data_IF_260971099060
#
_entry.id   IF_260971099060
#
_cell.length_a   1.000
_cell.length_b   1.000
_cell.length_c   1.000
_cell.angle_alpha   90.00
_cell.angle_beta   90.00
_cell.angle_gamma   90.00
#
_symmetry.space_group_name_H-M   'P 1'
#
loop_
_entity.id
_entity.type
_entity.pdbx_description
1 polymer ?
#
# COMPACT_ATOMS: atom_id res chain seq x y z
N UNK A 1 -70.44 -12.34 5.86
CA UNK A 1 -69.08 -12.72 5.29
C UNK A 1 -68.45 -11.76 5.64
N UNK A 2 -67.22 -11.57 6.67
CA UNK A 2 -66.15 -10.11 6.78
C UNK A 2 -64.86 -11.16 6.02
N UNK A 3 -64.39 -10.33 5.09
CA UNK A 3 -63.03 -10.87 4.67
C UNK A 3 -62.01 -10.22 5.44
N UNK A 4 -61.12 -11.13 5.58
CA UNK A 4 -59.95 -10.98 6.71
C UNK A 4 -58.91 -10.20 5.65
N UNK A 5 -58.23 -8.67 6.21
CA UNK A 5 -57.41 -8.22 5.56
C UNK A 5 -55.71 -8.92 5.83
N UNK A 6 -54.97 -9.81 5.10
CA UNK A 6 -53.59 -9.86 5.16
C UNK A 6 -53.00 -8.88 5.58
N UNK A 7 -51.84 -8.84 6.54
CA UNK A 7 -51.43 -7.60 6.43
C UNK A 7 -50.23 -7.29 5.77
N UNK A 8 -49.89 -6.48 5.28
CA UNK A 8 -48.43 -6.19 4.33
C UNK A 8 -47.68 -6.68 4.89
N UNK A 9 -46.54 -7.48 5.16
CA UNK A 9 -45.24 -7.73 5.41
C UNK A 9 -44.41 -6.58 5.43
N UNK A 10 -43.98 -5.49 6.71
CA UNK A 10 -43.22 -4.48 6.29
C UNK A 10 -41.64 -5.12 6.11
N UNK A 11 -40.93 -5.28 5.12
CA UNK A 11 -39.72 -5.04 3.98
C UNK A 11 -39.11 -4.43 5.41
N UNK A 12 -38.43 -5.31 5.99
CA UNK A 12 -36.97 -4.40 7.02
C UNK A 12 -36.60 -3.76 6.28
N UNK A 13 -35.98 -2.20 6.44
CA UNK A 13 -35.34 -1.42 6.27
C UNK A 13 -34.22 -1.85 6.34
N UNK A 14 -33.26 -2.46 5.19
CA UNK A 14 -31.74 -2.63 4.48
C UNK A 14 -30.96 -1.58 5.68
N UNK A 15 -30.12 -2.26 6.41
CA UNK A 15 -29.42 -1.21 7.20
C UNK A 15 -28.53 -0.59 6.25
N UNK A 16 -28.06 0.77 6.21
CA UNK A 16 -27.28 1.37 5.45
C UNK A 16 -25.87 0.88 5.76
N UNK A 17 -25.43 0.23 5.41
CA UNK A 17 -23.73 -0.05 5.49
C UNK A 17 -23.08 1.12 5.63
N UNK A 18 -22.49 0.90 7.05
CA UNK A 18 -21.49 2.64 7.46
C UNK A 18 -20.93 2.64 6.27
N UNK A 19 -20.30 4.21 6.00
CA UNK A 19 -19.55 4.41 4.95
C UNK A 19 -17.89 3.73 5.30
N UNK A 20 -17.56 3.57 4.02
CA UNK A 20 -16.34 2.92 4.29
C UNK A 20 -15.15 4.01 4.27
N UNK A 21 -13.77 3.96 4.67
CA UNK A 21 -13.19 4.76 4.37
C UNK A 21 -12.22 4.05 3.39
N UNK A 22 -12.03 4.84 2.24
CA UNK A 22 -11.42 4.78 0.67
C UNK A 22 -9.99 5.02 1.16
N UNK A 23 -9.46 4.58 0.52
CA UNK A 23 -7.81 3.89 -0.03
C UNK A 23 -7.52 4.64 -0.90
N UNK A 24 -6.96 5.44 -1.75
CA UNK A 24 -6.52 6.16 -3.27
C UNK A 24 -5.26 4.88 -3.31
N UNK A 25 -5.13 4.19 -4.33
CA UNK A 25 -3.59 3.99 -4.80
C UNK A 25 -3.14 4.33 -6.05
N UNK A 26 -2.10 5.13 -5.91
CA UNK A 26 -1.22 5.47 -7.20
C UNK A 26 0.12 4.65 -7.24
N UNK A 27 -0.09 3.81 -8.22
CA UNK A 27 1.09 3.10 -8.36
C UNK A 27 2.00 2.74 -9.99
N UNK A 28 3.02 2.26 -10.11
CA UNK A 28 3.36 2.65 -11.44
C UNK A 28 3.03 1.11 -11.81
N UNK A 29 3.62 0.42 -10.75
CA UNK A 29 3.95 -1.44 -11.09
C UNK A 29 2.44 -2.21 -10.46
N UNK A 30 2.18 -3.28 -11.79
CA UNK A 30 1.06 -4.53 -11.24
C UNK A 30 1.48 -5.26 -10.15
N UNK A 31 2.70 -5.43 -9.33
CA UNK A 31 2.94 -5.70 -8.25
C UNK A 31 2.34 -5.22 -6.66
N UNK A 32 2.71 -3.84 -6.79
CA UNK A 32 2.33 -2.79 -6.05
C UNK A 32 0.70 -3.69 -5.55
N UNK A 33 0.10 -2.97 -6.77
CA UNK A 33 -0.92 -2.94 -7.09
C UNK A 33 -2.19 -4.18 -6.41
N UNK A 34 -1.56 -5.32 -7.11
CA UNK A 34 -1.94 -6.73 -6.74
C UNK A 34 -1.93 -6.92 -5.68
N UNK A 35 -0.68 -6.81 -4.80
CA UNK A 35 -0.71 -6.32 -3.46
C UNK A 35 -1.36 -5.85 -2.32
N UNK A 36 -1.64 -4.66 -2.74
CA UNK A 36 -2.17 -3.83 -2.17
C UNK A 36 -3.69 -3.84 -2.35
N UNK A 37 -4.35 -4.34 -3.29
CA UNK A 37 -6.09 -4.83 -3.92
C UNK A 37 -6.32 -5.37 -2.59
N UNK A 38 -5.45 -6.41 -1.88
CA UNK A 38 -6.03 -7.52 -1.29
C UNK A 38 -6.46 -7.30 0.33
N UNK A 39 -6.18 -5.81 0.59
CA UNK A 39 -6.51 -4.93 1.69
C UNK A 39 -8.29 -4.36 1.75
N UNK A 40 -8.89 -4.26 0.68
CA UNK A 40 -10.17 -4.47 0.35
C UNK A 40 -10.88 -5.57 0.59
N UNK A 41 -10.67 -5.55 1.73
CA UNK A 41 -11.95 -6.83 2.96
C UNK A 41 -12.62 -6.42 3.71
N UNK A 42 -13.71 -7.25 4.32
CA UNK A 42 -14.38 -6.98 5.38
C UNK A 42 -13.59 -7.12 6.93
N UNK A 43 -12.27 -7.22 7.05
CA UNK A 43 -11.88 -7.29 7.99
C UNK A 43 -11.38 -5.63 8.45
N UNK A 44 -11.06 -5.01 7.00
CA UNK A 44 -10.40 -3.74 7.80
C UNK A 44 -11.40 -2.76 6.98
N UNK A 45 -12.56 -3.12 6.92
CA UNK A 45 -13.59 -2.25 6.23
C UNK A 45 -13.13 -1.23 5.06
N UNK A 46 -12.45 -1.37 4.74
CA UNK A 46 -12.23 -0.32 3.58
C UNK A 46 -12.37 -0.29 2.33
N UNK A 47 -12.36 0.34 1.08
CA UNK A 47 -12.11 0.55 -0.46
C UNK A 47 -11.16 0.79 -0.32
N UNK A 48 -10.06 -0.22 -1.73
CA UNK A 48 -9.38 0.11 -1.91
C UNK A 48 -9.65 0.57 -3.68
N UNK A 49 -9.05 2.25 -3.96
CA UNK A 49 -9.71 2.37 -5.38
C UNK A 49 -8.05 2.19 -5.95
N UNK A 50 -7.39 1.42 -6.62
CA UNK A 50 -6.47 1.65 -7.43
C UNK A 50 -6.52 2.39 -8.38
N UNK A 51 -5.93 4.11 -8.93
CA UNK A 51 -5.72 4.73 -9.58
C UNK A 51 -4.87 4.80 -10.91
N UNK A 52 -5.20 4.45 -12.80
CA UNK A 52 -4.16 4.68 -12.97
C UNK A 52 -3.81 5.61 -13.39
N UNK A 53 -2.60 5.95 -13.17
CA UNK A 53 -1.71 7.08 -13.17
C UNK A 53 -1.27 7.64 -14.42
N UNK A 54 -0.84 6.99 -15.42
CA UNK A 54 -0.22 6.60 -16.74
C UNK A 54 1.27 7.29 -16.79
N UNK A 55 1.52 7.21 -15.16
CA UNK A 55 2.75 7.34 -14.84
C UNK A 55 3.87 6.81 -14.25
N UNK A 56 5.48 6.64 -14.78
CA UNK A 56 6.37 5.55 -14.26
C UNK A 56 7.07 6.59 -13.56
N UNK A 57 7.06 7.65 -13.60
CA UNK A 57 8.51 8.19 -12.40
C UNK A 57 7.64 8.87 -10.70
N UNK A 58 8.26 8.85 -10.29
CA UNK A 58 8.12 9.16 -8.72
C UNK A 58 7.40 10.54 -8.62
N UNK A 59 7.88 11.37 -9.42
CA UNK A 59 7.55 12.81 -9.59
C UNK A 59 5.78 13.02 -10.19
N UNK A 60 6.26 12.55 -11.65
CA UNK A 60 4.73 12.06 -12.24
C UNK A 60 4.24 11.72 -11.39
N UNK A 61 3.86 10.57 -10.63
CA UNK A 61 2.77 10.21 -9.55
C UNK A 61 2.44 10.75 -8.52
N UNK A 62 2.93 11.73 -7.84
CA UNK A 62 3.10 12.38 -6.81
C UNK A 62 2.09 13.43 -7.34
N UNK A 63 2.37 14.01 -8.71
CA UNK A 63 1.47 15.62 -8.90
C UNK A 63 0.28 15.04 -9.63
N UNK A 64 0.16 13.69 -10.28
CA UNK A 64 -0.80 13.37 -10.41
C UNK A 64 -1.85 13.13 -9.33
N UNK A 65 -1.00 12.63 -8.32
CA UNK A 65 -2.42 12.32 -6.84
C UNK A 65 -2.69 13.38 -6.21
N UNK A 66 -1.43 14.28 -6.33
CA UNK A 66 -2.32 15.48 -5.72
C UNK A 66 -2.97 16.25 -6.56
N UNK A 67 -3.17 16.46 -7.72
CA UNK A 67 -4.34 17.01 -8.83
C UNK A 67 -5.57 16.33 -8.52
N UNK A 68 -5.78 14.74 -8.09
CA UNK A 68 -6.74 13.37 -8.21
C UNK A 68 -7.08 14.25 -6.90
N UNK A 69 -6.74 14.22 -5.43
CA UNK A 69 -6.68 14.17 -4.52
C UNK A 69 -7.92 15.61 -4.19
N UNK A 70 -7.07 16.87 -4.92
CA UNK A 70 -7.61 17.83 -5.07
C UNK A 70 -9.16 18.16 -5.82
N UNK A 71 -9.51 17.32 -6.70
CA UNK A 71 -10.69 17.04 -7.41
C UNK A 71 -12.01 16.24 -6.35
N UNK A 72 -11.24 15.56 -5.85
CA UNK A 72 -12.18 14.58 -4.54
C UNK A 72 -12.72 14.93 -3.84
N UNK A 73 -13.75 14.62 -2.96
CA UNK A 73 -14.15 15.02 -1.41
C UNK A 73 -13.42 13.55 -0.85
N UNK A 74 -12.13 13.50 0.06
CA UNK A 74 -11.85 12.79 0.70
C UNK A 74 -11.91 13.22 1.99
N UNK A 75 -12.70 12.55 2.76
CA UNK A 75 -13.59 12.42 4.20
C UNK A 75 -12.09 12.19 4.82
N UNK A 76 -11.04 13.09 5.73
CA UNK A 76 -9.69 12.67 6.06
C UNK A 76 -10.18 12.12 7.72
N UNK A 77 -11.52 12.83 8.27
CA UNK A 77 -12.02 11.91 9.89
C UNK A 77 -12.65 10.84 9.39
N UNK A 78 -13.25 10.25 8.13
CA UNK A 78 -12.88 9.39 8.14
C UNK A 78 -12.44 8.18 8.14
N UNK A 79 -11.45 8.70 7.37
CA UNK A 79 -9.96 7.96 7.45
C UNK A 79 -9.49 7.86 5.52
N UNK A 80 -9.89 8.46 4.97
CA UNK A 80 -9.72 8.21 3.81
C UNK A 80 -8.16 9.11 3.32
N UNK A 81 -7.49 7.97 2.51
CA UNK A 81 -5.96 8.80 2.35
C UNK A 81 -5.34 8.23 0.89
N UNK A 82 -4.86 8.69 0.26
CA UNK A 82 -3.87 8.28 -1.08
C UNK A 82 -2.77 8.08 -0.97
N UNK A 83 -2.46 6.88 -1.47
CA UNK A 83 -1.19 6.36 -1.39
C UNK A 83 -0.23 6.81 -2.76
N UNK A 84 0.86 6.76 -2.96
CA UNK A 84 1.47 6.83 -4.28
C UNK A 84 2.83 6.17 -3.74
N UNK A 85 2.68 4.82 -4.85
CA UNK A 85 3.74 3.79 -4.59
C UNK A 85 4.36 4.12 -5.69
N UNK A 86 5.72 4.17 -5.17
CA UNK A 86 6.97 3.96 -6.13
C UNK A 86 8.54 3.50 -5.48
N UNK A 87 9.00 3.14 -6.33
CA UNK A 87 10.78 3.06 -6.09
C UNK A 87 11.85 3.43 -6.06
N UNK A 88 12.82 3.29 -6.04
CA UNK A 88 13.87 4.15 -5.52
C UNK A 88 14.86 3.79 -6.68
N UNK A 89 14.42 3.55 -7.76
CA UNK A 89 15.43 3.09 -9.64
C UNK A 89 16.10 4.54 -9.96
N UNK A 90 16.97 4.86 -9.65
CA UNK A 90 17.68 5.71 -9.75
C UNK A 90 17.82 6.01 -11.38
N UNK A 91 17.33 5.04 -12.44
CA UNK A 91 17.00 5.40 -13.83
C UNK A 91 15.73 5.97 -14.22
N UNK A 92 14.82 5.20 -13.41
CA UNK A 92 13.42 5.67 -13.40
C UNK A 92 13.19 7.01 -12.60
N UNK A 93 13.72 7.16 -11.54
CA UNK A 93 13.64 8.23 -10.90
C UNK A 93 14.30 8.45 -10.16
N UNK A 94 15.10 9.42 -11.11
CA UNK A 94 16.00 10.29 -10.88
C UNK A 94 16.04 11.91 -9.89
N UNK A 95 14.75 12.44 -10.05
CA UNK A 95 14.19 12.99 -8.57
C UNK A 95 13.65 13.07 -7.85
N UNK A 96 13.65 12.09 -7.36
CA UNK A 96 13.41 11.37 -6.15
C UNK A 96 12.92 12.29 -4.77
N UNK A 97 13.79 13.27 -4.64
CA UNK A 97 13.87 14.44 -3.66
C UNK A 97 12.62 15.24 -3.84
N UNK A 98 12.43 15.39 -5.19
CA UNK A 98 11.51 16.66 -5.76
C UNK A 98 9.75 15.60 -5.47
N UNK A 99 9.88 14.40 -5.35
CA UNK A 99 8.46 13.81 -5.07
C UNK A 99 8.45 13.83 -3.85
N UNK A 100 9.42 13.85 -2.70
CA UNK A 100 8.97 13.81 -1.34
C UNK A 100 8.71 15.26 -0.81
N UNK A 101 9.74 16.42 -1.62
CA UNK A 101 8.70 17.62 -1.48
C UNK A 101 7.65 17.82 -1.55
N UNK A 102 6.97 17.66 -2.75
CA UNK A 102 5.63 17.55 -3.20
C UNK A 102 4.87 16.86 -2.02
N UNK A 103 5.33 15.83 -1.84
CA UNK A 103 4.42 14.83 -0.57
C UNK A 103 4.32 15.70 0.56
N UNK A 104 5.76 16.19 1.44
CA UNK A 104 5.78 17.00 2.62
C UNK A 104 4.62 18.42 2.83
N UNK A 105 4.25 18.49 1.33
CA UNK A 105 3.59 19.87 1.18
C UNK A 105 1.96 19.41 0.97
N UNK A 106 1.97 18.29 0.89
CA UNK A 106 0.40 17.36 0.84
C UNK A 106 -0.52 16.62 2.08
N UNK A 107 0.73 16.26 2.81
CA UNK A 107 0.45 15.40 4.18
C UNK A 107 -0.76 15.45 4.92
N UNK A 108 -1.10 17.33 4.82
CA UNK A 108 -2.02 17.11 5.32
C UNK A 108 -3.47 17.47 4.96
N UNK A 109 -3.14 16.94 3.62
CA UNK A 109 -4.56 16.78 2.13
C UNK A 109 -4.56 15.35 2.31
N UNK A 110 -4.19 14.60 2.85
CA UNK A 110 -4.40 13.07 3.40
C UNK A 110 -3.52 11.92 2.27
N UNK A 111 -2.75 12.84 1.86
CA UNK A 111 -1.67 11.99 0.63
C UNK A 111 -0.18 11.51 1.13
N UNK A 112 -0.05 10.71 1.26
CA UNK A 112 1.16 9.95 1.56
C UNK A 112 2.09 9.48 0.75
N UNK A 113 2.65 8.26 0.80
CA UNK A 113 3.89 7.46 -0.08
C UNK A 113 4.15 5.68 0.73
N UNK A 114 3.81 4.86 -0.18
CA UNK A 114 4.83 4.19 0.04
C UNK A 114 5.82 3.67 -1.03
N UNK A 115 6.95 3.73 -0.13
CA UNK A 115 8.54 3.88 -1.04
C UNK A 115 9.23 2.55 -0.53
N UNK A 116 9.78 2.07 -1.66
CA UNK A 116 10.72 0.93 -1.40
C UNK A 116 12.12 0.84 -2.38
N UNK A 117 13.31 0.77 -1.82
CA UNK A 117 14.44 0.56 -2.65
C UNK A 117 15.38 -0.62 -2.38
N UNK A 118 15.53 -0.92 -3.46
CA UNK A 118 15.67 -0.95 -4.47
C UNK A 118 14.34 -0.90 -5.16
N UNK A 119 13.23 -1.99 -5.01
CA UNK A 119 12.11 -2.19 -5.70
C UNK A 119 10.71 -2.62 -4.61
N UNK A 120 9.88 -2.88 -4.90
CA UNK A 120 8.87 -3.31 -3.78
C UNK A 120 8.84 -4.94 -3.48
N UNK A 121 9.48 -5.12 -3.90
CA UNK A 121 10.59 -6.44 -4.03
C UNK A 121 11.42 -6.66 -2.58
N UNK A 122 11.71 -5.75 -2.00
CA UNK A 122 12.29 -5.74 -0.61
C UNK A 122 11.42 -6.16 0.39
N UNK A 123 9.93 -5.73 -0.22
CA UNK A 123 9.01 -6.49 1.41
C UNK A 123 8.94 -8.17 1.25
N UNK A 124 8.71 -8.36 -0.21
CA UNK A 124 8.47 -9.94 -0.38
C UNK A 124 9.98 -10.47 0.24
N UNK A 125 10.98 -10.22 -0.18
CA UNK A 125 12.16 -10.92 0.45
C UNK A 125 12.33 -10.71 2.37
N UNK A 126 11.33 -9.72 2.63
CA UNK A 126 11.63 -9.79 4.03
C UNK A 126 10.66 -10.57 4.66
N UNK A 127 9.73 -11.35 3.62
CA UNK A 127 9.13 -12.47 4.57
C UNK A 127 10.27 -13.64 4.59
N UNK A 128 10.84 -13.50 3.99
CA UNK A 128 11.61 -14.98 4.08
C UNK A 128 12.87 -14.98 4.49
N UNK A 129 13.17 -13.85 5.00
CA UNK A 129 14.62 -13.14 5.98
C UNK A 129 14.98 -11.70 5.67
N UNK A 130 16.27 -11.79 6.20
CA UNK A 130 16.73 -9.88 5.85
C UNK A 130 16.93 -10.20 4.15
N UNK A 131 16.18 -8.73 3.88
CA UNK A 131 16.55 -8.24 2.37
C UNK A 131 17.86 -7.94 2.31
N UNK A 132 18.89 -8.16 1.27
CA UNK A 132 20.17 -8.75 0.49
C UNK A 132 20.77 -6.41 0.47
N UNK A 133 21.66 -6.06 0.66
CA UNK A 133 22.01 -4.87 0.80
C UNK A 133 22.71 -4.71 -0.47
N UNK A 134 22.16 -3.30 -0.91
CA UNK A 134 23.34 -2.93 -2.06
C UNK A 134 22.64 -3.74 -3.56
N UNK A 135 21.38 -4.10 -3.65
CA UNK A 135 20.98 -5.36 -4.93
C UNK A 135 20.23 -3.62 -5.83
N UNK A 136 20.19 -3.84 -7.27
CA UNK A 136 19.83 -3.43 -7.97
C UNK A 136 18.07 -4.12 -8.02
N UNK A 137 17.40 -3.43 -8.89
CA UNK A 137 15.71 -3.62 -8.37
C UNK A 137 15.73 -4.64 -9.33
N UNK A 138 16.57 -5.09 -10.53
CA UNK A 138 16.35 -6.39 -11.48
C UNK A 138 17.14 -7.63 -9.99
N UNK A 139 17.71 -7.42 -9.44
CA UNK A 139 18.46 -8.33 -8.34
C UNK A 139 17.77 -8.16 -8.02
N UNK A 140 17.18 -7.75 -6.85
CA UNK A 140 16.05 -7.11 -5.92
C UNK A 140 14.88 -8.41 -6.37
N UNK A 141 14.35 -8.43 -7.80
CA UNK A 141 13.41 -9.11 -8.35
C UNK A 141 13.71 -10.89 -8.87
N UNK A 142 15.22 -11.27 -9.02
CA UNK A 142 15.83 -12.23 -9.37
C UNK A 142 16.47 -13.04 -7.84
N UNK A 143 16.42 -12.25 -6.99
CA UNK A 143 16.16 -12.75 -5.68
C UNK A 143 14.72 -12.86 -5.00
N UNK A 144 13.72 -12.44 -4.95
CA UNK A 144 12.59 -13.16 -4.52
C UNK A 144 12.17 -14.19 -5.55
N UNK A 145 12.53 -13.77 -7.01
CA UNK A 145 11.94 -15.30 -8.07
C UNK A 145 12.95 -16.61 -7.16
N UNK A 146 14.00 -16.46 -6.61
CA UNK A 146 14.59 -18.16 -5.91
C UNK A 146 14.11 -18.22 -4.98
N UNK A 147 13.67 -16.93 -4.20
CA UNK A 147 12.90 -17.42 -2.63
C UNK A 147 10.96 -17.62 -2.97
N UNK A 148 10.83 -17.94 -3.55
CA UNK A 148 9.62 -18.46 -4.62
C UNK A 148 9.27 -19.70 -5.32
N UNK A 149 10.84 -19.61 -6.10
CA UNK A 149 11.10 -20.79 -6.90
C UNK A 149 10.33 -22.16 -6.48
N UNK A 150 10.16 -22.73 -5.09
CA UNK A 150 9.56 -23.92 -4.86
C UNK A 150 7.69 -23.82 -5.25
N UNK A 151 7.52 -23.04 -4.71
CA UNK A 151 5.83 -22.48 -4.84
C UNK A 151 5.25 -21.84 -6.35
N UNK A 152 6.49 -21.07 -6.74
CA UNK A 152 5.89 -20.44 -7.73
C UNK A 152 7.12 -20.60 -8.54
N UNK A 153 7.24 -21.35 -9.84
CA UNK A 153 8.72 -21.52 -10.56
C UNK A 153 8.45 -20.74 -11.58
N UNK A 154 7.45 -20.09 -12.19
CA UNK A 154 7.30 -19.18 -13.19
C UNK A 154 6.53 -17.67 -12.20
N UNK A 155 7.54 -17.24 -10.97
CA UNK A 155 6.51 -16.52 -10.81
C UNK A 155 7.08 -14.70 -11.42
N UNK A 156 6.43 -14.06 -11.93
CA UNK A 156 6.56 -12.62 -12.46
C UNK A 156 5.64 -11.65 -11.89
N UNK A 157 5.87 -10.23 -11.99
CA UNK A 157 4.95 -8.94 -11.47
C UNK A 157 3.67 -9.29 -11.22
N UNK A 158 2.92 -9.80 -12.18
CA UNK A 158 1.71 -10.02 -12.33
C UNK A 158 1.22 -11.63 -11.59
N UNK A 159 2.19 -11.90 -11.13
CA UNK A 159 1.65 -13.44 -10.12
C UNK A 159 1.11 -12.67 -8.62
N UNK A 160 0.09 -13.34 -8.76
CA UNK A 160 -0.19 -12.61 -7.43
C UNK A 160 0.22 -13.97 -6.00
N UNK A 161 0.83 -13.68 -4.79
CA UNK A 161 1.32 -14.20 -3.88
C UNK A 161 0.45 -14.04 -2.00
N UNK A 162 0.00 -12.95 -2.22
CA UNK A 162 -0.45 -12.18 -0.97
C UNK A 162 -0.74 -13.25 0.04
N UNK A 163 -1.99 -14.54 -0.92
CA UNK A 163 -1.73 -15.97 0.56
C UNK A 163 -0.62 -16.66 0.93
N UNK A 164 0.26 -16.64 0.11
CA UNK A 164 1.52 -17.46 0.40
C UNK A 164 2.49 -16.59 1.26
N UNK A 165 2.65 -15.37 1.22
CA UNK A 165 2.60 -14.41 2.32
C UNK A 165 2.51 -14.10 3.58
N UNK A 166 0.92 -14.42 3.61
CA UNK A 166 0.18 -13.88 4.93
C UNK A 166 0.73 -14.53 6.33
N UNK A 167 1.27 -15.84 6.27
CA UNK A 167 1.53 -16.37 7.44
C UNK A 167 2.77 -16.03 7.91
N UNK A 168 3.86 -15.05 7.00
CA UNK A 168 5.10 -14.44 7.49
C UNK A 168 5.18 -13.07 7.35
N UNK A 169 3.43 -12.44 7.51
CA UNK A 169 3.49 -11.03 7.32
C UNK A 169 3.63 -10.22 8.74
N UNK A 170 3.95 -11.20 9.52
CA UNK A 170 4.47 -9.98 11.10
C UNK A 170 5.97 -10.16 11.42
N UNK A 171 6.21 -11.28 10.94
CA UNK A 171 7.86 -11.48 10.60
C UNK A 171 8.57 -10.26 9.74
N UNK A 172 8.01 -10.21 8.60
CA UNK A 172 7.93 -9.13 7.97
C UNK A 172 8.35 -7.84 8.54
N UNK A 173 7.12 -7.70 8.61
CA UNK A 173 6.57 -6.23 9.60
C UNK A 173 7.68 -6.20 10.78
N UNK A 174 8.15 -6.99 11.29
CA UNK A 174 9.24 -6.32 12.19
C UNK A 174 10.66 -6.45 11.65
N UNK A 175 10.66 -6.99 10.44
CA UNK A 175 12.19 -7.03 9.52
C UNK A 175 11.81 -5.94 9.22
N UNK A 176 11.04 -5.32 8.36
CA UNK A 176 10.70 -4.01 7.98
C UNK A 176 11.06 -2.66 8.98
N UNK A 177 10.68 -2.71 10.10
CA UNK A 177 10.76 -1.80 11.01
C UNK A 177 12.25 -1.97 11.66
N UNK A 178 12.76 -3.01 11.90
CA UNK A 178 14.29 -3.14 12.21
C UNK A 178 15.26 -2.75 11.01
N UNK A 179 14.58 -2.49 9.88
CA UNK A 179 15.31 -2.05 8.61
C UNK A 179 15.44 -0.21 8.79
N UNK A 180 14.38 -0.07 8.88
CA UNK A 180 13.79 1.28 8.98
C UNK A 180 14.65 1.86 10.20
N UNK A 181 15.12 1.66 11.18
CA UNK A 181 15.60 1.87 12.23
C UNK A 181 17.25 2.07 11.92
N UNK A 182 17.83 0.74 11.76
CA UNK A 182 18.59 0.64 10.86
C UNK A 182 19.71 1.63 9.93
N UNK A 183 18.54 2.01 9.26
CA UNK A 183 18.72 2.89 8.35
C UNK A 183 18.96 4.56 8.69
N UNK A 184 17.78 4.79 9.39
CA UNK A 184 17.70 6.01 10.24
C UNK A 184 18.77 6.48 11.31
N UNK A 185 19.46 5.36 11.83
CA UNK A 185 20.73 5.51 11.89
C UNK A 185 22.12 6.19 11.42
N UNK A 186 21.85 5.51 10.27
CA UNK A 186 23.49 5.81 9.11
C UNK A 186 23.20 6.94 8.28
N UNK A 187 21.39 7.27 7.89
CA UNK A 187 21.21 8.62 6.91
C UNK A 187 20.50 9.36 7.47
N UNK A 188 20.96 10.35 7.06
CA UNK A 188 20.31 11.73 7.56
C UNK A 188 18.33 11.63 7.08
N UNK A 189 18.10 11.10 6.21
CA UNK A 189 17.23 10.84 5.52
C UNK A 189 16.99 8.96 4.72
N UNK A 190 16.01 8.76 5.41
CA UNK A 190 15.58 7.36 4.52
C UNK A 190 15.14 7.26 3.16
N UNK A 191 14.11 8.42 3.01
CA UNK A 191 13.99 8.96 1.65
C UNK A 191 15.26 8.76 0.57
N UNK A 192 15.84 8.07 -0.03
CA UNK A 192 17.09 8.56 -0.49
C UNK A 192 17.96 7.03 -1.39
N UNK A 193 18.51 7.18 -2.34
CA UNK A 193 18.90 6.17 -2.83
C UNK A 193 19.88 5.40 -2.96
N UNK A 194 20.64 5.96 -1.04
CA UNK A 194 21.41 5.14 -0.36
C UNK A 194 20.94 4.09 0.08
N UNK A 195 19.55 4.58 1.24
CA UNK A 195 19.27 4.20 1.79
C UNK A 195 18.59 2.42 1.19
N UNK A 196 19.14 1.70 0.56
CA UNK A 196 19.81 0.57 0.23
C UNK A 196 19.99 -0.88 0.92
N UNK A 197 18.80 -2.10 1.28
CA UNK A 197 17.52 -1.92 1.11
C UNK A 197 16.73 -1.22 1.89
N UNK A 198 15.06 -0.73 1.75
CA UNK A 198 14.91 0.27 2.36
C UNK A 198 12.93 0.12 2.19
N UNK A 199 12.13 -0.21 2.94
CA UNK A 199 10.63 0.38 2.27
C UNK A 199 9.83 0.48 3.68
N UNK A 200 8.61 1.08 3.42
CA UNK A 200 8.02 1.86 4.45
C UNK A 200 6.58 1.54 4.38
N UNK A 201 6.40 0.15 3.45
CA UNK A 201 5.35 -0.33 3.75
C UNK A 201 4.61 -0.63 5.45
N UNK A 202 5.26 -0.80 6.22
CA UNK A 202 5.13 -0.89 7.57
C UNK A 202 4.26 0.15 7.75
N UNK A 203 4.36 1.37 7.67
CA UNK A 203 3.43 2.55 8.00
C UNK A 203 2.17 1.95 7.01
N UNK A 204 1.91 1.97 5.90
CA UNK A 204 0.50 1.28 5.95
C UNK A 204 0.08 0.37 6.20
N UNK A 205 0.66 -0.95 6.58
CA UNK A 205 0.14 -2.02 7.48
C UNK A 205 -0.27 -1.31 8.62
N UNK A 206 0.14 -0.75 9.40
CA UNK A 206 0.15 0.11 10.66
C UNK A 206 -1.14 0.74 10.79
N UNK A 207 -1.35 1.75 9.27
CA UNK A 207 -2.71 2.61 9.29
C UNK A 207 -3.71 1.53 9.20
N UNK A 208 -3.54 0.76 8.65
CA UNK A 208 -4.46 -0.56 8.23
C UNK A 208 -5.30 -1.28 9.65
N UNK A 209 -4.22 -1.97 10.74
CA UNK A 209 -4.27 -2.08 11.47
C UNK A 209 -5.23 -1.32 12.48
N UNK A 210 -4.90 0.11 12.56
CA UNK A 210 -5.72 1.08 13.41
C UNK A 210 -6.85 1.35 12.57
N UNK A 211 -7.55 1.60 11.47
CA UNK A 211 -8.60 1.12 11.22
C UNK A 211 -9.63 0.19 11.33
N UNK A 212 -9.04 -1.10 11.39
CA UNK A 212 -9.68 -2.50 12.36
C UNK A 212 -9.91 -2.07 13.48
N UNK A 213 -9.43 -1.31 14.00
CA UNK A 213 -9.53 -1.40 15.75
C UNK A 213 -10.40 -0.65 16.01
N UNK A 214 -10.16 1.04 14.99
CA UNK A 214 -11.99 1.80 15.30
C UNK A 214 -12.99 1.46 14.98
N UNK A 215 -13.24 0.06 14.09
CA UNK A 215 -14.60 0.05 13.69
C UNK A 215 -14.93 -0.84 14.85
N UNK A 216 -14.72 -1.26 16.37
CA UNK A 216 -15.55 -2.25 17.21
C UNK A 216 -15.92 -0.99 18.54
N UNK A 217 -15.90 0.32 17.84
CA UNK A 217 -16.65 1.22 19.13
C UNK A 217 -17.94 1.78 18.66
N UNK A 218 -18.91 1.53 18.81
CA UNK A 218 -20.19 1.90 19.36
C UNK A 218 -20.77 0.75 19.84
#
# INVERSE_FOLDING_TARGET
>A
MRKRNRGKEVKGKKTKDKPKCTIYIFCEGQTERIYLEHFENKIYNVSIVPVDTKHTDAVGIVKFAKSYVSKIDMDLELGDRGYCVFDSDPASNPDINEAFAILKDCGHKGLYCIFSNPSFEVWFALHFGNAPYGLSADKMKKHVKRLLKDKYPNYSETVDIYDYLLDRQEEALKRAVLLHRAQKQVHETVYSHQCNPYTDIFLFLEYMKKIKGSGCTV
#
